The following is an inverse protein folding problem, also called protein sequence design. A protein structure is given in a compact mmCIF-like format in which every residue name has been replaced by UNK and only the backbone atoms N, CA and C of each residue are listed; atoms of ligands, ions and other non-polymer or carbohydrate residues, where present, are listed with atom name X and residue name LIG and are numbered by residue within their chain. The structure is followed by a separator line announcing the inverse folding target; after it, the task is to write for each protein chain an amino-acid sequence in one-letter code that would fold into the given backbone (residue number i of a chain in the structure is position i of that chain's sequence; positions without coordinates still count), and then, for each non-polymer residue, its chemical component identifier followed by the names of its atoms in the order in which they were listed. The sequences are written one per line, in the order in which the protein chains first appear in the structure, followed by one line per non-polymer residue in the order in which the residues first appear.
data_IF_410505208512
#
_entry.id   IF_410505208512
#
_cell.length_a   1.000
_cell.length_b   1.000
_cell.length_c   1.000
_cell.angle_alpha   90.00
_cell.angle_beta   90.00
_cell.angle_gamma   90.00
#
_symmetry.space_group_name_H-M   'P 1'
#
loop_
_entity.id
_entity.type
_entity.pdbx_description
1 polymer ?
#
# COMPACT_ATOMS: atom_id res chain seq x y z
N UNK A 1 -40.28 22.39 27.78
CA UNK A 1 -38.97 22.40 27.41
C UNK A 1 -38.42 20.97 27.70
N UNK A 2 -38.62 19.50 26.72
CA UNK A 2 -37.88 18.77 26.86
C UNK A 2 -36.73 18.58 26.38
N UNK A 3 -35.80 18.14 27.40
CA UNK A 3 -34.56 17.88 26.89
C UNK A 3 -34.22 16.64 26.88
N UNK A 4 -33.95 16.43 25.26
CA UNK A 4 -34.07 15.32 24.56
C UNK A 4 -32.43 14.92 24.79
N UNK A 5 -32.16 14.15 25.29
CA UNK A 5 -30.66 13.67 25.23
C UNK A 5 -30.32 12.92 24.43
N UNK A 6 -29.76 13.33 23.24
CA UNK A 6 -29.48 12.16 22.02
C UNK A 6 -28.66 11.08 22.72
N UNK A 7 -29.79 9.91 22.77
CA UNK A 7 -28.80 8.88 22.82
C UNK A 7 -27.81 8.23 22.03
N UNK A 8 -26.16 8.81 21.95
CA UNK A 8 -25.30 8.84 21.38
C UNK A 8 -25.33 6.94 21.86
N UNK A 9 -25.60 5.88 20.86
CA UNK A 9 -25.40 4.23 20.70
C UNK A 9 -24.18 4.60 20.35
N UNK A 10 -22.98 4.52 20.80
CA UNK A 10 -21.66 4.18 20.51
C UNK A 10 -21.45 2.95 19.60
N UNK A 11 -22.17 2.80 18.40
CA UNK A 11 -22.52 1.41 17.99
C UNK A 11 -20.51 1.29 17.31
N UNK A 12 -19.96 0.10 17.47
CA UNK A 12 -18.76 0.21 17.56
C UNK A 12 -18.99 0.55 15.50
N UNK A 13 -17.95 1.89 15.34
CA UNK A 13 -18.06 1.90 13.93
C UNK A 13 -17.45 1.42 13.28
N UNK A 14 -17.60 1.24 11.81
CA UNK A 14 -16.22 0.55 10.92
C UNK A 14 -15.43 1.02 10.78
N UNK A 15 -14.22 0.06 11.58
CA UNK A 15 -12.48 0.44 10.96
C UNK A 15 -11.85 -0.21 9.77
N UNK A 16 -11.38 1.15 9.61
CA UNK A 16 -10.48 0.45 8.21
C UNK A 16 -9.17 0.26 8.55
N UNK A 17 -8.32 -1.04 8.23
CA UNK A 17 -6.75 -0.76 8.37
C UNK A 17 -6.42 -0.12 6.96
N UNK A 18 -4.88 0.67 6.97
CA UNK A 18 -4.15 1.20 6.02
C UNK A 18 -2.86 0.53 6.03
N UNK A 19 -2.12 0.10 4.98
CA UNK A 19 -0.94 -0.15 4.28
C UNK A 19 -0.30 0.24 3.28
N UNK A 20 1.16 -0.10 3.02
CA UNK A 20 1.78 0.48 1.33
C UNK A 20 2.42 -0.78 1.65
N UNK A 21 2.79 -0.62 -0.35
CA UNK A 21 4.13 -1.72 -0.90
C UNK A 21 4.87 -0.50 -1.46
N UNK A 22 5.67 -0.91 -1.48
CA UNK A 22 7.02 -0.42 -2.71
C UNK A 22 7.58 0.68 -2.49
N UNK A 23 7.60 1.21 -1.08
CA UNK A 23 8.43 2.44 -1.17
C UNK A 23 9.75 2.31 -1.09
N UNK A 24 10.76 1.30 -0.51
CA UNK A 24 12.04 1.31 -1.20
C UNK A 24 12.76 1.02 -2.69
N UNK A 25 11.75 0.40 -3.58
CA UNK A 25 12.47 0.14 -5.22
C UNK A 25 12.61 1.39 -5.19
N UNK A 26 13.44 1.32 -6.96
CA UNK A 26 13.73 2.33 -7.61
C UNK A 26 13.23 3.15 -8.87
N UNK A 27 12.28 2.17 -8.77
CA UNK A 27 11.75 1.81 -10.05
C UNK A 27 9.77 1.52 -9.94
N UNK A 28 8.66 2.28 -10.35
CA UNK A 28 7.27 2.38 -10.24
C UNK A 28 6.98 2.51 -8.93
N UNK A 29 4.98 3.12 -8.92
CA UNK A 29 3.96 3.85 -8.05
C UNK A 29 4.47 3.16 -6.66
N UNK A 30 4.41 3.61 -5.72
CA UNK A 30 3.30 3.25 -4.44
C UNK A 30 2.32 2.69 -4.24
N UNK A 31 2.09 1.74 -3.99
CA UNK A 31 1.05 1.08 -3.66
C UNK A 31 0.17 1.71 -2.06
N UNK A 32 -0.99 1.63 -2.28
CA UNK A 32 -1.46 2.28 -0.60
C UNK A 32 -2.96 0.94 -0.82
N UNK A 33 -2.80 0.31 0.22
CA UNK A 33 -5.05 -0.36 0.66
C UNK A 33 -5.32 -0.12 1.61
N UNK A 34 -6.48 0.46 1.95
CA UNK A 34 -7.18 -0.04 2.64
C UNK A 34 -8.51 -0.89 2.88
N UNK A 35 -8.81 -1.18 3.73
CA UNK A 35 -9.73 -2.03 3.94
C UNK A 35 -10.40 -2.17 5.82
N UNK A 36 -11.66 -2.55 5.16
CA UNK A 36 -12.96 -2.78 6.51
C UNK A 36 -13.05 -4.40 5.98
N UNK A 37 -12.68 -4.87 7.40
CA UNK A 37 -13.17 -6.46 8.07
C UNK A 37 -14.32 -6.61 8.39
N UNK A 38 -15.61 -7.52 7.92
CA UNK A 38 -16.19 -7.81 8.60
C UNK A 38 -16.20 -9.24 9.67
N UNK A 39 -16.14 -8.14 11.28
CA UNK A 39 -15.87 -9.04 12.26
C UNK A 39 -16.65 -10.14 12.71
N UNK A 40 -17.74 -10.63 11.77
CA UNK A 40 -18.86 -12.23 11.71
C UNK A 40 -17.96 -12.28 10.97
N UNK A 41 -17.52 -12.57 10.41
CA UNK A 41 -16.58 -13.27 9.17
C UNK A 41 -14.67 -13.21 9.20
N UNK A 42 -14.27 -13.51 10.54
CA UNK A 42 -12.78 -13.41 10.72
C UNK A 42 -11.92 -14.04 9.49
N UNK A 43 -11.21 -13.54 8.74
CA UNK A 43 -10.39 -14.08 7.74
C UNK A 43 -9.05 -14.78 8.39
N UNK A 44 -8.79 -16.42 8.91
CA UNK A 44 -7.72 -16.90 9.51
C UNK A 44 -6.20 -16.74 9.14
N UNK A 45 -5.53 -16.67 9.45
CA UNK A 45 -3.92 -16.38 9.15
C UNK A 45 -3.55 -14.85 8.04
N UNK A 46 -4.07 -14.46 8.50
CA UNK A 46 -3.86 -12.89 8.26
C UNK A 46 -2.43 -12.73 9.01
N UNK A 47 -1.19 -12.01 8.23
CA UNK A 47 -0.20 -11.53 9.16
C UNK A 47 0.60 -10.80 8.24
N UNK A 48 1.49 -10.57 8.57
CA UNK A 48 2.53 -9.56 7.71
C UNK A 48 3.21 -9.61 6.16
N UNK A 49 2.59 -9.02 5.22
CA UNK A 49 2.54 -10.03 3.82
C UNK A 49 4.08 -9.77 3.53
N UNK A 50 5.00 -9.83 3.80
CA UNK A 50 6.53 -10.29 4.04
C UNK A 50 7.29 -11.58 4.49
N UNK A 51 6.18 -11.58 5.51
CA UNK A 51 6.53 -13.03 6.06
C UNK A 51 5.59 -14.61 5.50
N UNK A 52 4.76 -13.70 4.30
CA UNK A 52 3.71 -15.23 3.67
C UNK A 52 4.46 -15.50 2.61
N UNK A 53 4.66 -16.77 2.15
CA UNK A 53 4.92 -16.98 0.89
C UNK A 53 3.71 -16.67 -0.16
N UNK A 54 4.41 -16.21 -1.26
CA UNK A 54 4.00 -15.61 -2.65
C UNK A 54 2.25 -16.76 -2.44
N UNK A 55 2.56 -17.58 -2.85
CA UNK A 55 1.33 -18.28 -2.73
C UNK A 55 0.17 -18.53 -1.93
N UNK A 56 0.79 -18.33 -0.71
CA UNK A 56 -0.37 -18.25 0.86
C UNK A 56 -0.42 -16.27 0.80
N UNK A 57 -0.09 -15.49 0.22
CA UNK A 57 -0.76 -14.34 -0.16
C UNK A 57 -1.50 -13.86 -1.25
N UNK A 58 -1.14 -15.02 -1.93
CA UNK A 58 -2.37 -14.83 -3.07
C UNK A 58 -3.53 -15.31 -2.74
N UNK A 59 -3.71 -16.49 -2.06
CA UNK A 59 -4.53 -17.00 -1.90
C UNK A 59 -5.41 -15.95 -0.79
N UNK A 60 -4.93 -15.85 0.61
CA UNK A 60 -5.48 -14.96 1.48
C UNK A 60 -5.74 -13.37 0.69
N UNK A 61 -5.43 -13.13 -0.54
CA UNK A 61 -6.24 -12.32 -1.55
C UNK A 61 -7.06 -11.91 -1.90
N UNK A 62 -7.03 -12.78 -2.76
CA UNK A 62 -8.58 -13.97 -3.37
C UNK A 62 -9.98 -13.86 -1.89
N UNK A 63 -9.31 -14.19 -0.64
CA UNK A 63 -9.96 -14.41 0.00
C UNK A 63 -10.45 -13.10 1.30
N UNK A 64 -9.63 -12.06 0.89
CA UNK A 64 -10.05 -10.28 1.21
C UNK A 64 -10.72 -10.14 0.82
N UNK A 65 -10.74 -9.97 -0.66
CA UNK A 65 -11.69 -9.82 -1.84
C UNK A 65 -12.81 -9.88 -1.66
N UNK A 66 -12.95 -11.55 -1.38
CA UNK A 66 -14.47 -11.90 -1.51
C UNK A 66 -15.01 -11.68 -0.22
N UNK A 67 -14.58 -11.53 1.20
CA UNK A 67 -15.40 -11.49 2.61
C UNK A 67 -15.03 -9.99 3.07
N UNK A 68 -14.17 -9.62 3.10
CA UNK A 68 -14.28 -7.69 3.21
C UNK A 68 -15.28 -6.89 3.28
N UNK A 69 -15.89 -6.32 3.70
CA UNK A 69 -17.14 -5.08 3.59
C UNK A 69 -16.67 -4.29 2.73
N UNK A 70 -15.68 -3.54 2.41
CA UNK A 70 -14.96 -3.54 1.30
C UNK A 70 -13.61 -3.08 1.42
N UNK A 71 -12.89 -2.60 0.14
CA UNK A 71 -11.64 -2.41 0.25
C UNK A 71 -11.27 -1.38 -1.08
N UNK A 72 -9.93 -0.51 -1.13
CA UNK A 72 -9.51 0.08 -1.98
C UNK A 72 -8.03 -0.38 -2.36
N UNK A 73 -7.82 -0.28 -3.46
CA UNK A 73 -6.35 -0.59 -3.90
C UNK A 73 -6.19 1.11 -4.57
N UNK A 74 -5.02 2.07 -4.24
CA UNK A 74 -4.84 3.07 -4.77
C UNK A 74 -2.95 3.38 -5.00
N UNK A 75 -3.06 4.28 -5.38
CA UNK A 75 -1.16 4.43 -5.89
C UNK A 75 -0.90 5.95 -5.74
N UNK A 76 0.41 5.81 -5.29
CA UNK A 76 1.20 7.47 -6.08
C UNK A 76 2.12 7.12 -7.26
N UNK A 77 2.17 7.97 -8.32
CA UNK A 77 3.01 7.52 -9.39
C UNK A 77 4.51 8.28 -9.17
N UNK A 78 5.41 7.61 -10.36
CA UNK A 78 7.07 7.85 -10.33
C UNK A 78 6.80 9.07 -9.83
N UNK A 79 6.38 10.66 -10.79
CA UNK A 79 6.02 11.68 -11.16
C UNK A 79 5.53 12.04 -9.63
N UNK A 80 4.64 11.76 -8.72
CA UNK A 80 4.59 12.26 -7.60
C UNK A 80 5.42 11.48 -6.65
N UNK A 81 6.09 10.85 -6.61
CA UNK A 81 6.90 10.70 -5.80
C UNK A 81 8.53 11.20 -6.43
N UNK A 82 9.19 11.87 -7.53
CA UNK A 82 10.29 12.79 -7.50
C UNK A 82 9.65 14.46 -7.02
N UNK A 83 8.64 14.52 -7.23
CA UNK A 83 8.09 15.90 -6.72
C UNK A 83 7.67 16.26 -5.15
N UNK A 84 7.32 15.56 -4.76
CA UNK A 84 6.89 15.48 -3.06
C UNK A 84 7.39 14.29 -1.84
N UNK A 85 8.42 13.85 -2.95
CA UNK A 85 9.41 12.71 -1.86
C UNK A 85 8.36 11.42 -2.05
N UNK A 86 8.98 10.25 -1.43
CA UNK A 86 8.47 9.07 -0.99
C UNK A 86 7.15 9.06 0.07
N UNK A 87 8.03 10.02 0.92
CA UNK A 87 6.99 9.80 2.66
C UNK A 87 5.93 10.81 1.86
N UNK A 88 5.91 11.81 1.21
CA UNK A 88 4.36 12.59 1.35
C UNK A 88 3.87 11.27 -0.08
N UNK A 89 4.10 10.82 -0.67
CA UNK A 89 3.24 9.85 -1.88
C UNK A 89 3.26 8.70 -1.23
N UNK A 90 3.48 7.96 -0.35
CA UNK A 90 2.67 7.06 0.12
C UNK A 90 1.72 7.88 0.92
N UNK A 91 1.85 8.96 2.18
CA UNK A 91 0.49 9.40 2.64
C UNK A 91 -0.73 9.45 1.34
N UNK A 92 -0.05 10.24 0.70
CA UNK A 92 -0.98 10.35 -0.82
C UNK A 92 -1.78 9.02 -1.24
N UNK A 93 -0.99 8.08 -1.84
CA UNK A 93 -1.70 7.10 -1.40
C UNK A 93 -2.45 5.92 -1.06
N UNK A 94 -2.21 6.43 0.43
CA UNK A 94 -3.17 5.97 1.79
C UNK A 94 -4.12 6.58 1.75
N UNK A 95 -3.99 8.23 1.81
CA UNK A 95 -5.36 9.25 1.56
C UNK A 95 -6.32 8.91 0.69
N UNK A 96 -5.88 8.47 -0.92
CA UNK A 96 -7.01 8.15 -1.91
C UNK A 96 -7.50 6.52 -1.46
N UNK A 97 -6.72 5.49 -1.06
CA UNK A 97 -7.19 4.49 -0.74
C UNK A 97 -7.82 4.12 -0.01
N UNK A 98 -8.44 5.24 1.44
CA UNK A 98 -8.72 5.52 2.10
C UNK A 98 -10.55 6.33 1.55
N UNK A 99 -10.08 7.25 0.75
CA UNK A 99 -11.22 7.88 0.26
C UNK A 99 -12.04 7.15 -1.16
N UNK A 100 -11.14 5.96 -1.53
CA UNK A 100 -11.90 5.18 -2.23
C UNK A 100 -12.80 4.13 -1.77
N UNK A 101 -12.85 3.97 -0.62
CA UNK A 101 -13.87 3.05 -0.04
C UNK A 101 -15.09 3.39 0.06
N UNK A 102 -16.24 2.38 -0.36
CA UNK A 102 -17.29 2.60 -0.74
C UNK A 102 -18.27 2.84 0.15
N UNK A 103 -17.62 2.30 1.54
CA UNK A 103 -18.11 2.72 3.22
C UNK A 103 -17.43 3.41 3.81
N UNK A 104 -18.04 4.37 4.50
CA UNK A 104 -16.67 5.24 5.14
C UNK A 104 -16.81 4.81 6.68
N UNK A 105 -15.86 4.71 7.49
CA UNK A 105 -15.06 3.99 8.06
C UNK A 105 -15.10 5.06 9.11
N UNK A 106 -15.64 4.98 10.42
CA UNK A 106 -15.44 6.12 11.57
C UNK A 106 -14.11 6.14 12.60
N UNK A 107 -12.97 5.19 12.19
CA UNK A 107 -11.70 5.43 12.68
C UNK A 107 -11.05 4.45 11.47
N UNK A 108 -9.74 5.20 11.08
CA UNK A 108 -8.75 4.89 10.56
C UNK A 108 -7.81 4.44 10.77
N UNK A 109 -7.29 2.85 10.96
CA UNK A 109 -5.86 2.23 11.44
C UNK A 109 -4.58 2.41 10.50
N UNK A 110 -3.39 2.63 10.49
CA UNK A 110 -2.07 3.06 9.81
C UNK A 110 -1.30 2.72 10.35
N UNK A 111 -0.71 1.89 9.21
CA UNK A 111 0.22 0.92 9.94
C UNK A 111 1.65 2.52 9.78
N UNK A 112 2.44 1.78 10.68
CA UNK A 112 3.87 3.06 11.01
C UNK A 112 3.58 3.95 12.02
N UNK A 113 3.96 4.91 11.82
CA UNK A 113 4.22 6.36 12.57
C UNK A 113 4.22 7.44 12.28
N UNK A 114 3.11 7.77 11.13
CA UNK A 114 3.16 8.71 10.12
C UNK A 114 1.55 8.17 9.48
N UNK A 115 0.40 9.67 9.79
CA UNK A 115 -0.86 9.83 8.95
C UNK A 115 -0.96 10.69 7.58
N UNK A 116 -1.89 9.83 6.83
CA UNK A 116 -2.46 10.86 5.72
C UNK A 116 -3.05 11.99 6.29
N UNK A 117 -3.24 12.74 4.91
CA UNK A 117 -4.37 14.46 6.00
C UNK A 117 -5.89 13.36 5.75
N UNK A 118 -6.40 13.11 6.82
CA UNK A 118 -7.72 12.62 6.72
C UNK A 118 -9.05 13.69 7.39
N UNK A 119 -10.11 13.35 6.86
CA UNK A 119 -11.42 14.23 7.23
C UNK A 119 -11.84 12.75 8.52
N UNK A 120 -11.02 11.90 9.28
CA UNK A 120 -11.99 11.17 9.91
C UNK A 120 -10.63 10.69 11.03
N UNK A 121 -11.00 10.53 11.91
CA UNK A 121 -10.02 10.32 12.99
C UNK A 121 -9.30 8.45 12.96
N UNK A 122 -7.82 9.13 12.79
CA UNK A 122 -6.60 7.98 12.37
C UNK A 122 -5.96 7.92 13.06
N UNK A 123 -5.10 6.92 13.25
CA UNK A 123 -4.22 6.32 14.33
C UNK A 123 -2.97 5.67 13.72
N UNK A 124 -2.17 6.10 14.00
CA UNK A 124 -1.06 5.30 13.30
C UNK A 124 -0.14 4.02 14.64
N UNK A 125 -0.24 3.05 13.96
CA UNK A 125 -0.10 1.70 14.46
C UNK A 125 1.11 1.04 14.28
N UNK A 126 2.33 1.37 15.13
CA UNK A 126 3.42 0.81 14.57
C UNK A 126 3.68 -0.93 14.72
N UNK A 127 4.20 -1.63 13.28
CA UNK A 127 4.02 -3.00 13.01
C UNK A 127 2.53 -3.17 13.28
N UNK A 128 2.01 -2.30 12.72
CA UNK A 128 0.03 -2.78 12.86
C UNK A 128 -0.03 -4.47 11.59
N UNK A 129 0.51 -4.06 10.69
CA UNK A 129 0.44 -5.45 9.81
C UNK A 129 0.61 -6.61 10.18
N UNK A 130 1.30 -6.75 11.67
CA UNK A 130 1.48 -8.06 12.25
C UNK A 130 0.83 -8.37 13.69
N UNK A 131 -0.16 -7.06 13.81
CA UNK A 131 -1.09 -6.99 14.82
C UNK A 131 -2.52 -6.67 14.92
N UNK A 132 -2.86 -5.96 14.04
CA UNK A 132 -4.14 -5.89 13.43
C UNK A 132 -5.05 -6.26 11.98
N UNK A 133 -5.63 -7.00 12.15
CA UNK A 133 -6.22 -7.91 11.20
C UNK A 133 -6.65 -7.09 9.95
N UNK A 134 -7.24 -6.07 10.25
CA UNK A 134 -7.46 -4.75 8.83
C UNK A 134 -6.40 -4.36 7.72
N UNK A 135 -4.86 -4.20 8.86
CA UNK A 135 -3.81 -3.15 8.19
C UNK A 135 -3.24 -4.76 7.55
N UNK A 136 -2.94 -6.03 8.27
CA UNK A 136 -2.06 -7.18 8.10
C UNK A 136 -3.19 -7.43 6.69
N UNK A 137 -4.73 -7.37 6.09
CA UNK A 137 -5.33 -7.47 5.19
C UNK A 137 -4.60 -6.19 4.06
N UNK A 138 -4.63 -4.87 4.22
CA UNK A 138 -4.26 -3.88 3.52
C UNK A 138 -2.82 -4.06 3.11
N UNK A 139 -2.10 -4.28 3.91
CA UNK A 139 -0.54 -5.07 3.68
C UNK A 139 -0.59 -5.81 2.13
N UNK A 140 -1.40 -7.25 2.67
CA UNK A 140 -1.85 -7.90 1.33
C UNK A 140 -2.02 -7.83 0.35
N UNK A 141 -3.24 -6.64 0.06
CA UNK A 141 -3.47 -6.31 -0.80
C UNK A 141 -2.51 -5.51 -1.88
N UNK A 142 -1.89 -4.20 -1.73
CA UNK A 142 -1.56 -3.64 -1.72
C UNK A 142 0.42 -4.38 -2.07
N UNK A 143 0.70 -5.38 -1.35
CA UNK A 143 1.69 -5.98 -2.16
C UNK A 143 1.76 -6.82 -2.82
N UNK A 144 0.02 -7.49 -3.12
CA UNK A 144 -0.17 -7.92 -4.24
C UNK A 144 -0.36 -7.65 -5.62
N UNK A 145 -1.00 -6.70 -5.23
CA UNK A 145 -1.25 -5.40 -6.77
C UNK A 145 0.37 -5.24 -7.04
N UNK A 146 1.01 -4.77 -5.90
CA UNK A 146 2.59 -4.12 -7.01
C UNK A 146 3.28 -5.21 -7.52
N UNK A 147 3.26 -6.37 -6.97
CA UNK A 147 3.56 -7.78 -7.51
C UNK A 147 3.38 -7.94 -8.80
N UNK A 148 1.52 -7.35 -9.42
CA UNK A 148 1.12 -8.04 -10.14
C UNK A 148 1.82 -7.35 -11.18
N UNK A 149 1.87 -6.02 -10.75
CA UNK A 149 2.21 -4.98 -11.45
C UNK A 149 3.95 -4.98 -12.37
N UNK A 150 4.33 -5.39 -11.03
CA UNK A 150 5.65 -6.24 -11.92
C UNK A 150 5.83 -6.88 -13.06
N UNK A 151 5.00 -8.17 -12.75
CA UNK A 151 5.22 -8.72 -13.78
C UNK A 151 4.43 -8.35 -15.14
N UNK A 152 3.80 -7.23 -15.63
CA UNK A 152 2.99 -6.61 -16.81
C UNK A 152 3.84 -5.64 -17.11
N UNK A 153 4.84 -4.91 -16.26
CA UNK A 153 6.29 -3.59 -16.39
C UNK A 153 6.90 -4.60 -17.26
N UNK A 154 7.42 -6.10 -16.42
CA UNK A 154 8.75 -6.67 -16.71
C UNK A 154 8.12 -7.12 -18.66
N UNK A 155 7.43 -7.24 -18.76
CA UNK A 155 6.87 -7.55 -20.51
C UNK A 155 7.33 -6.38 -21.18
N UNK A 156 6.77 -5.47 -21.12
CA UNK A 156 6.87 -4.19 -21.76
C UNK A 156 8.84 -3.71 -21.41
N UNK A 157 9.28 -3.63 -20.66
CA UNK A 157 10.50 -3.61 -19.95
C UNK A 157 11.39 -4.53 -20.01
N UNK A 158 11.79 -5.60 -20.81
CA UNK A 158 12.38 -6.65 -20.51
C UNK A 158 13.94 -6.74 -19.64
N UNK A 159 14.59 -5.73 -20.54
CA UNK A 159 16.07 -5.72 -20.52
C UNK A 159 16.43 -5.27 -18.41
N UNK A 160 15.43 -4.91 -17.89
CA UNK A 160 15.35 -4.55 -16.48
C UNK A 160 15.44 -5.87 -15.14
N UNK A 161 14.43 -6.40 -15.41
CA UNK A 161 13.96 -7.88 -14.79
C UNK A 161 13.55 -7.47 -13.32
N UNK A 162 12.34 -6.75 -13.83
CA UNK A 162 11.33 -6.16 -12.53
C UNK A 162 10.82 -6.98 -12.37
N UNK A 163 10.62 -8.57 -13.22
CA UNK A 163 9.69 -9.83 -12.43
C UNK A 163 10.67 -10.09 -11.47
N UNK A 164 11.84 -10.24 -11.52
CA UNK A 164 12.66 -11.29 -10.22
C UNK A 164 12.89 -10.01 -9.19
N UNK A 165 13.62 -9.25 -9.17
CA UNK A 165 13.98 -8.06 -8.02
C UNK A 165 12.76 -6.95 -7.74
N UNK A 166 11.27 -7.01 -8.11
CA UNK A 166 10.54 -5.68 -7.75
C UNK A 166 10.86 -4.91 -7.95
N UNK A 167 11.88 -3.83 -8.73
CA UNK A 167 12.16 -2.40 -8.77
C UNK A 167 13.43 -2.47 -7.44
N UNK A 168 13.59 -3.11 -6.60
CA UNK A 168 14.46 -3.12 -5.71
C UNK A 168 16.01 -3.22 -6.74
N UNK A 169 16.86 -1.83 -5.40
CA UNK A 169 18.12 -2.08 -5.92
C UNK A 169 18.88 -3.16 -5.63
N UNK A 170 18.93 -3.76 -6.50
CA UNK A 170 19.70 -5.30 -6.29
C UNK A 170 20.88 -5.17 -7.36
N UNK A 171 21.58 -5.63 -7.30
CA UNK A 171 23.10 -5.62 -8.57
C UNK A 171 22.60 -5.78 -10.02
N UNK A 172 22.01 -6.94 -10.15
CA UNK A 172 20.99 -7.10 -11.39
C UNK A 172 20.02 -5.65 -12.10
N UNK A 173 19.26 -4.74 -11.17
CA UNK A 173 18.60 -3.90 -11.50
C UNK A 173 19.95 -3.00 -11.45
N UNK A 174 21.00 -2.51 -10.50
CA UNK A 174 21.86 -1.27 -10.84
C UNK A 174 22.53 -1.58 -12.09
N UNK A 175 22.99 -2.75 -12.37
CA UNK A 175 23.76 -3.12 -13.42
C UNK A 175 22.81 -2.85 -14.85
N UNK A 176 21.77 -3.14 -14.95
CA UNK A 176 20.31 -2.58 -15.92
C UNK A 176 20.44 -1.52 -15.99
N UNK A 177 20.61 -0.44 -15.14
CA UNK A 177 20.15 0.27 -14.93
C UNK A 177 21.92 1.34 -15.91
N UNK A 178 23.13 1.11 -15.63
CA UNK A 178 23.86 1.40 -16.11
C UNK A 178 24.04 0.81 -17.57
N UNK A 179 23.90 0.10 -18.55
CA UNK A 179 23.76 -0.93 -19.30
C UNK A 179 22.76 0.08 -20.11
N UNK A 180 21.58 0.14 -19.82
CA UNK A 180 20.19 1.02 -20.59
C UNK A 180 20.04 2.04 -19.92
N UNK A 181 20.57 2.92 -18.94
CA UNK A 181 19.87 4.28 -18.60
C UNK A 181 18.37 3.77 -17.57
N UNK A 182 17.46 4.86 -17.08
CA UNK A 182 16.61 4.67 -16.39
C UNK A 182 15.48 5.18 -17.39
N UNK A 183 14.47 4.21 -17.50
CA UNK A 183 13.55 4.26 -18.49
C UNK A 183 12.60 5.28 -17.47
N UNK A 184 11.37 5.69 -18.09
CA UNK A 184 10.22 6.04 -17.63
C UNK A 184 9.76 5.99 -16.30
N UNK A 185 9.81 4.21 -15.58
CA UNK A 185 9.24 4.09 -14.59
C UNK A 185 10.27 3.85 -13.49
N UNK A 186 11.25 4.75 -13.81
CA UNK A 186 12.46 4.96 -13.01
C UNK A 186 12.56 6.59 -11.62
N UNK A 187 12.66 6.41 -10.74
CA UNK A 187 12.33 7.02 -9.44
C UNK A 187 13.60 8.23 -9.86
N UNK A 188 13.20 9.31 -10.52
CA UNK A 188 14.96 9.87 -10.53
C UNK A 188 15.66 10.91 -9.49
N UNK A 189 14.48 11.02 -8.45
CA UNK A 189 14.89 11.48 -6.82
C UNK A 189 15.49 10.72 -6.21
N UNK A 190 15.63 9.17 -6.11
CA UNK A 190 16.12 8.05 -5.80
C UNK A 190 18.33 8.28 -6.16
N UNK A 191 18.97 8.27 -4.92
CA UNK A 191 20.36 8.43 -5.56
C UNK A 191 20.88 7.46 -6.36
N UNK A 192 20.66 6.21 -6.51
CA UNK A 192 20.69 5.66 -7.66
C UNK A 192 20.63 6.02 -8.70
N UNK A 193 19.79 6.21 -9.28
CA UNK A 193 19.11 6.75 -10.70
C UNK A 193 18.98 8.24 -10.78
N UNK A 194 19.51 9.31 -9.68
CA UNK A 194 19.68 10.58 -9.81
C UNK A 194 21.27 10.78 -9.98
N UNK A 195 21.93 9.85 -9.71
CA UNK A 195 23.50 9.66 -10.03
C UNK A 195 24.11 9.39 -11.11
N UNK A 196 22.97 8.38 -12.13
CA UNK A 196 23.25 8.02 -13.49
C UNK A 196 22.68 9.42 -14.40
N UNK A 197 22.17 10.19 -13.70
CA UNK A 197 21.58 11.29 -14.48
C UNK A 197 22.04 12.36 -14.14
N UNK A 198 23.29 12.95 -14.00
CA UNK A 198 24.32 13.65 -13.12
C UNK A 198 23.77 14.96 -12.27
N UNK A 199 22.65 13.78 -11.59
CA UNK A 199 22.52 15.11 -10.01
C UNK A 199 22.80 14.34 -8.63
#
# INVERSE_FOLDING_TARGET
MSNQKSLDWDLPGLVAGVDEAGRGPLAGPVFAAAVILDDLLPIKGLADSKKLTPTKREHLYDIIKAQALCFCVATASVEEIDQLNILQATLLAMQRAVKGLRLKPSKVLVDGNRLPVLDIRAEAIVKGDSTVPSISAASILAKVERDRWCVEVDAQFPNYGFLTHKGYGTQMHLHALQEHGPCVLHRRSFAPVAKLLGK
#
